data_IF_337463104347
#
_entry.id   IF_337463104347
#
_cell.length_a   1.000
_cell.length_b   1.000
_cell.length_c   1.000
_cell.angle_alpha   90.00
_cell.angle_beta   90.00
_cell.angle_gamma   90.00
#
_symmetry.space_group_name_H-M   'P 1'
#
loop_
_entity.id
_entity.type
_entity.pdbx_description
1 polymer ?
#
# COMPACT_ATOMS: atom_id res chain seq x y z
N UNK A 1 -9.46 -4.87 -13.24
CA UNK A 1 -9.50 -4.61 -12.40
C UNK A 1 -8.40 -4.38 -11.71
N UNK A 2 -7.83 -2.98 -11.92
CA UNK A 2 -6.47 -2.85 -11.29
C UNK A 2 -5.83 -2.97 -10.10
N UNK A 3 -4.67 -3.79 -9.52
CA UNK A 3 -4.03 -4.18 -8.84
C UNK A 3 -2.53 -3.39 -8.48
N UNK A 4 -2.09 -3.43 -7.16
CA UNK A 4 -1.17 -2.46 -6.66
C UNK A 4 -0.33 -3.67 -6.07
N UNK A 5 0.94 -3.32 -6.14
CA UNK A 5 1.73 -4.36 -5.14
C UNK A 5 1.69 -4.98 -3.99
N UNK A 6 1.47 -6.19 -3.55
CA UNK A 6 1.70 -6.54 -2.30
C UNK A 6 -0.17 -6.80 -2.60
N UNK A 7 -1.15 -6.57 -3.27
CA UNK A 7 -2.78 -6.43 -3.16
C UNK A 7 -3.09 -7.00 -4.73
N UNK A 8 -3.10 -8.67 -4.13
CA UNK A 8 -3.52 -9.67 -5.27
C UNK A 8 -4.74 -10.18 -5.35
N UNK A 9 -6.01 -10.11 -5.96
CA UNK A 9 -7.20 -10.46 -5.75
C UNK A 9 -7.18 -11.73 -6.01
N UNK A 10 -6.50 -12.68 -5.98
CA UNK A 10 -6.78 -14.09 -6.74
C UNK A 10 -7.32 -15.18 -6.18
N UNK A 11 -8.00 -14.85 -4.98
CA UNK A 11 -9.22 -15.69 -4.28
C UNK A 11 -10.08 -14.91 -4.85
N UNK A 12 -10.53 -13.56 -4.75
CA UNK A 12 -11.98 -13.09 -5.35
C UNK A 12 -12.14 -13.20 -6.67
N UNK A 13 -11.46 -12.89 -7.56
CA UNK A 13 -11.10 -13.59 -8.86
C UNK A 13 -11.69 -14.88 -9.38
N UNK A 14 -10.93 -15.75 -8.38
CA UNK A 14 -11.39 -17.31 -8.52
C UNK A 14 -12.90 -17.47 -8.24
N UNK A 15 -12.81 -17.05 -7.47
CA UNK A 15 -14.58 -16.98 -6.84
C UNK A 15 -15.23 -16.49 -7.80
N UNK A 16 -15.15 -15.35 -8.51
CA UNK A 16 -16.38 -14.86 -9.21
C UNK A 16 -16.21 -15.05 -10.76
N UNK A 17 -15.05 -15.36 -10.72
CA UNK A 17 -14.98 -16.26 -12.58
C UNK A 17 -15.95 -16.66 -12.98
N UNK A 18 -16.26 -16.82 -14.19
CA UNK A 18 -17.27 -17.85 -14.70
C UNK A 18 -16.92 -18.18 -16.17
N UNK A 19 -17.41 -18.94 -16.70
CA UNK A 19 -18.06 -18.92 -17.91
C UNK A 19 -18.68 -18.31 -18.80
N UNK A 20 -19.47 -17.11 -18.16
CA UNK A 20 -20.01 -15.65 -18.50
C UNK A 20 -19.47 -14.94 -18.21
N UNK A 21 -18.36 -14.36 -16.90
CA UNK A 21 -17.95 -13.28 -16.15
C UNK A 21 -16.25 -13.72 -16.47
N UNK A 22 -15.57 -12.80 -16.88
CA UNK A 22 -14.10 -12.31 -17.20
C UNK A 22 -13.47 -11.72 -16.16
N UNK A 23 -12.28 -11.70 -15.08
CA UNK A 23 -12.09 -10.35 -15.17
C UNK A 23 -10.38 -10.29 -15.35
N UNK A 24 -10.13 -9.55 -16.03
CA UNK A 24 -8.94 -8.59 -16.60
C UNK A 24 -8.41 -8.10 -15.19
N UNK A 25 -6.66 -8.71 -14.93
CA UNK A 25 -6.34 -8.00 -14.33
C UNK A 25 -5.24 -7.05 -15.05
N UNK A 26 -5.18 -5.78 -14.19
CA UNK A 26 -3.82 -5.06 -14.91
C UNK A 26 -3.04 -4.30 -13.63
N UNK A 27 -1.76 -4.82 -13.84
CA UNK A 27 -0.85 -4.70 -12.32
C UNK A 27 -0.37 -2.96 -12.54
N UNK A 28 -0.79 -2.10 -11.62
CA UNK A 28 -0.07 -0.28 -11.57
C UNK A 28 0.43 -0.56 -10.59
N UNK A 29 1.58 0.34 -10.68
CA UNK A 29 2.19 0.84 -9.64
C UNK A 29 1.85 1.71 -8.60
N UNK A 30 2.14 1.93 -7.21
CA UNK A 30 0.83 2.52 -6.06
C UNK A 30 0.76 3.91 -6.52
N UNK A 31 2.10 4.70 -6.78
CA UNK A 31 1.53 6.34 -7.73
C UNK A 31 0.47 5.89 -8.86
N UNK A 32 0.17 4.85 -9.81
CA UNK A 32 -0.56 5.04 -10.71
C UNK A 32 -1.98 4.30 -10.35
N UNK A 33 -1.89 3.86 -9.02
CA UNK A 33 -3.31 2.96 -8.59
C UNK A 33 -4.19 3.91 -8.71
N UNK A 34 -4.60 5.20 -9.24
CA UNK A 34 -5.96 5.69 -9.55
C UNK A 34 -6.03 5.74 -10.83
N UNK A 35 -5.16 5.31 -11.82
CA UNK A 35 -5.11 5.56 -13.00
C UNK A 35 -6.79 5.14 -14.22
N UNK A 36 -7.39 3.72 -13.09
CA UNK A 36 -8.71 2.93 -13.59
C UNK A 36 -10.13 3.71 -13.55
N UNK A 37 -9.40 4.81 -12.34
CA UNK A 37 -10.73 6.20 -12.31
C UNK A 37 -10.85 7.61 -13.10
N UNK A 38 -9.98 7.03 -14.33
CA UNK A 38 -9.51 8.53 -14.46
C UNK A 38 -11.33 8.54 -16.04
N UNK A 39 -11.52 9.38 -15.99
CA UNK A 39 -13.21 10.28 -16.61
C UNK A 39 -12.71 11.65 -16.96
N UNK A 40 -13.30 11.50 -18.33
CA UNK A 40 -14.07 13.07 -18.79
C UNK A 40 -14.53 14.21 -17.73
N UNK A 41 -14.36 15.40 -18.30
CA UNK A 41 -14.88 16.67 -17.84
C UNK A 41 -16.53 16.48 -17.49
N UNK A 42 -17.35 15.87 -18.06
CA UNK A 42 -18.50 15.05 -17.35
C UNK A 42 -18.65 14.10 -16.70
N UNK A 43 -17.23 13.63 -16.03
CA UNK A 43 -17.16 12.68 -15.40
C UNK A 43 -17.62 11.14 -15.72
N UNK A 44 -18.06 10.82 -17.45
CA UNK A 44 -17.64 9.29 -17.84
C UNK A 44 -16.08 8.62 -17.86
N UNK A 45 -16.40 7.66 -17.21
CA UNK A 45 -15.03 6.99 -17.52
C UNK A 45 -14.67 6.74 -18.68
N UNK A 46 -13.22 6.97 -18.94
CA UNK A 46 -12.32 6.89 -20.14
C UNK A 46 -12.58 5.86 -21.04
N UNK A 47 -12.44 4.30 -20.04
CA UNK A 47 -12.82 3.37 -20.56
C UNK A 47 -14.17 2.80 -20.56
N UNK A 48 -14.79 2.06 -21.93
CA UNK A 48 -16.29 1.72 -22.04
C UNK A 48 -16.45 0.08 -21.14
N UNK A 49 -15.46 -0.74 -20.50
CA UNK A 49 -15.82 -1.61 -19.69
C UNK A 49 -16.11 -1.19 -18.23
N UNK A 50 -16.69 -1.59 -17.21
CA UNK A 50 -16.21 -1.14 -15.81
C UNK A 50 -15.14 -1.75 -15.11
N UNK A 51 -14.54 -0.46 -14.81
CA UNK A 51 -13.45 -0.78 -14.08
C UNK A 51 -13.79 -0.35 -12.65
N UNK A 52 -12.93 -1.46 -11.91
CA UNK A 52 -12.78 -1.14 -10.23
C UNK A 52 -11.20 -1.69 -10.05
N UNK A 53 -10.54 -1.20 -8.91
CA UNK A 53 -9.02 -1.65 -8.80
C UNK A 53 -9.16 -1.26 -7.09
N UNK A 54 -7.67 -1.82 -6.80
CA UNK A 54 -7.32 -1.57 -5.46
C UNK A 54 -6.66 0.23 -5.04
N UNK A 55 -7.05 0.59 -4.05
CA UNK A 55 -6.45 1.61 -3.71
C UNK A 55 -5.66 1.71 -2.14
N UNK A 56 -4.55 2.38 -1.83
CA UNK A 56 -4.22 2.17 -0.72
C UNK A 56 -3.72 3.41 -0.35
N UNK A 57 -4.23 3.96 1.15
CA UNK A 57 -3.79 5.15 1.84
C UNK A 57 -3.06 5.13 2.90
N UNK A 58 -2.17 6.22 3.41
CA UNK A 58 -1.71 5.95 5.36
C UNK A 58 -3.30 6.18 5.58
N UNK A 59 -3.01 5.46 7.06
CA UNK A 59 -4.45 6.07 7.68
C UNK A 59 -3.98 7.48 8.12
N UNK A 60 -5.31 8.46 8.17
CA UNK A 60 -5.74 9.42 8.94
C UNK A 60 -6.95 9.93 8.85
N UNK A 61 -6.90 11.07 9.61
CA UNK A 61 -8.33 11.90 8.99
C UNK A 61 -9.10 11.98 7.50
N UNK A 62 -8.23 12.39 6.85
CA UNK A 62 -8.56 12.45 5.30
C UNK A 62 -9.20 11.14 4.34
N UNK A 63 -8.40 9.77 5.28
CA UNK A 63 -8.21 8.70 4.90
C UNK A 63 -7.89 8.37 3.17
N UNK A 64 -8.83 7.55 2.45
CA UNK A 64 -9.08 7.69 0.91
C UNK A 64 -9.14 8.99 0.33
N UNK A 65 -9.67 9.81 0.79
CA UNK A 65 -9.80 10.79 -0.31
C UNK A 65 -8.80 12.03 -0.19
N UNK A 66 -7.60 12.39 0.49
CA UNK A 66 -6.20 12.87 0.42
C UNK A 66 -5.83 12.00 -1.01
N UNK A 67 -6.07 10.56 -1.26
CA UNK A 67 -5.13 9.97 -2.71
C UNK A 67 -6.28 10.85 -3.67
N UNK A 68 -7.47 10.36 -3.28
CA UNK A 68 -8.44 10.98 -4.47
C UNK A 68 -7.83 12.75 -4.88
N UNK A 69 -8.09 13.52 -3.94
CA UNK A 69 -7.55 14.87 -4.44
C UNK A 69 -6.74 15.26 -4.67
N UNK A 70 -5.55 14.31 -4.13
CA UNK A 70 -3.97 14.30 -4.77
C UNK A 70 -4.18 14.22 -6.33
N UNK A 71 -4.75 13.08 -6.62
CA UNK A 71 -4.96 12.42 -8.02
C UNK A 71 -5.84 13.71 -9.03
N UNK A 72 -6.36 14.18 -8.75
CA UNK A 72 -6.98 15.57 -9.53
C UNK A 72 -8.84 15.11 -9.61
N UNK A 73 -9.05 13.82 -8.44
CA UNK A 73 -10.05 13.23 -8.16
C UNK A 73 -11.22 13.93 -7.45
N UNK A 74 -12.36 14.21 -7.35
CA UNK A 74 -13.52 14.47 -6.65
C UNK A 74 -13.85 13.28 -5.54
N UNK A 75 -13.90 13.11 -4.53
CA UNK A 75 -14.01 11.87 -3.76
C UNK A 75 -15.46 11.54 -3.85
N UNK A 76 -16.21 12.49 -4.12
CA UNK A 76 -17.87 12.58 -4.33
C UNK A 76 -18.40 11.82 -5.41
N UNK A 77 -17.28 11.45 -6.61
CA UNK A 77 -18.08 10.58 -7.78
C UNK A 77 -17.63 8.97 -7.96
N UNK A 78 -16.54 8.40 -6.48
CA UNK A 78 -15.74 7.25 -6.76
C UNK A 78 -16.65 7.13 -5.30
N UNK A 79 -16.87 5.41 -5.74
CA UNK A 79 -16.81 4.62 -4.53
C UNK A 79 -15.47 4.19 -3.64
N UNK A 80 -15.67 3.87 -2.53
CA UNK A 80 -14.37 3.63 -1.81
C UNK A 80 -15.13 2.48 -0.91
N UNK A 81 -14.14 1.34 -0.98
CA UNK A 81 -14.98 0.20 -0.29
C UNK A 81 -13.50 -0.01 0.58
N UNK A 82 -13.00 -0.52 2.41
CA UNK A 82 -11.89 -0.61 2.78
C UNK A 82 -12.14 -2.25 3.28
N UNK A 83 -11.06 -2.74 2.46
CA UNK A 83 -11.10 -4.20 2.70
C UNK A 83 -10.14 -4.48 3.67
N UNK A 84 -9.30 -4.02 4.30
CA UNK A 84 -8.10 -4.02 5.38
C UNK A 84 -7.32 -3.58 5.50
N UNK A 85 -6.42 -3.14 6.93
CA UNK A 85 -5.30 -2.45 6.82
C UNK A 85 -4.20 -3.41 6.65
N UNK A 86 -2.84 -2.70 6.42
CA UNK A 86 -1.27 -3.19 6.07
C UNK A 86 -0.50 -2.63 7.24
N UNK A 87 0.03 -3.24 7.96
CA UNK A 87 1.47 -2.78 9.02
C UNK A 87 2.58 -2.48 8.45
N UNK A 88 2.90 -1.63 9.11
CA UNK A 88 3.87 -0.87 8.18
C UNK A 88 5.92 -1.69 8.84
N UNK A 89 6.12 -1.40 7.64
CA UNK A 89 7.75 -2.37 8.02
C UNK A 89 8.91 -1.01 7.19
N UNK A 90 9.87 -1.03 7.99
CA UNK A 90 10.80 -0.33 7.71
C UNK A 90 11.60 -1.07 6.98
N UNK A 91 12.24 -0.69 5.81
CA UNK A 91 13.32 -1.67 4.94
C UNK A 91 14.78 -0.62 5.19
N UNK A 92 15.93 -1.44 5.35
CA UNK A 92 17.21 -0.65 5.29
C UNK A 92 18.07 -1.78 5.00
N UNK A 93 18.97 -1.08 4.38
CA UNK A 93 20.46 -2.14 3.74
C UNK A 93 21.49 -3.22 5.13
N UNK A 94 21.63 -4.04 4.67
CA UNK A 94 22.34 -4.97 5.73
C UNK A 94 23.39 -4.33 6.70
N UNK A 95 23.92 -2.99 6.02
CA UNK A 95 25.27 -2.30 6.79
C UNK A 95 24.34 -1.05 7.27
N UNK A 96 23.21 -0.86 7.50
CA UNK A 96 22.48 0.05 8.49
C UNK A 96 22.62 -0.09 9.89
N UNK A 97 22.73 0.72 10.63
CA UNK A 97 22.57 0.82 11.95
C UNK A 97 21.06 0.03 12.49
N UNK A 98 20.09 0.02 11.99
CA UNK A 98 18.78 -0.57 12.38
C UNK A 98 19.13 -1.82 11.88
N UNK A 99 19.85 -2.39 11.25
CA UNK A 99 20.01 -3.86 10.70
C UNK A 99 20.20 -4.75 11.82
N UNK A 100 20.66 -4.09 12.55
CA UNK A 100 21.21 -5.00 14.24
C UNK A 100 19.78 -4.60 15.31
N UNK A 101 19.32 -4.07 14.98
CA UNK A 101 17.72 -3.61 15.62
C UNK A 101 17.29 -5.12 16.25
N UNK A 102 17.36 -5.27 17.57
CA UNK A 102 16.89 -6.45 18.62
C UNK A 102 15.32 -6.19 18.43
N UNK A 103 14.32 -6.75 17.62
CA UNK A 103 12.85 -6.76 17.43
C UNK A 103 12.32 -7.72 18.79
N UNK A 104 12.85 -8.51 19.35
CA UNK A 104 12.64 -9.32 20.52
C UNK A 104 12.73 -8.49 21.73
N UNK A 105 13.50 -8.14 21.68
CA UNK A 105 14.26 -7.73 22.88
C UNK A 105 13.34 -5.86 23.12
N UNK A 106 13.84 -4.91 22.16
CA UNK A 106 13.29 -3.38 21.84
C UNK A 106 12.14 -3.33 21.05
N UNK A 107 11.12 -4.20 20.71
CA UNK A 107 9.74 -4.72 20.11
C UNK A 107 9.81 -3.83 18.70
N UNK A 108 9.34 -3.09 18.06
CA UNK A 108 8.68 -2.09 16.97
C UNK A 108 9.96 -1.01 16.60
N UNK A 109 10.42 -0.97 15.58
CA UNK A 109 11.77 0.07 15.38
C UNK A 109 10.43 1.52 15.85
N UNK A 110 10.59 2.25 16.80
CA UNK A 110 10.50 3.76 16.80
C UNK A 110 10.35 4.70 15.57
N UNK A 111 9.23 5.32 15.10
CA UNK A 111 9.72 6.23 14.28
C UNK A 111 10.49 7.26 14.63
N UNK A 112 11.19 7.54 15.83
CA UNK A 112 11.88 8.84 16.06
C UNK A 112 13.47 8.03 15.60
N UNK A 113 13.41 6.99 15.29
CA UNK A 113 14.50 6.24 14.76
C UNK A 113 14.97 6.34 13.22
N UNK A 114 14.11 6.89 12.90
CA UNK A 114 14.05 7.29 11.52
C UNK A 114 14.63 8.61 10.96
N UNK A 115 15.23 9.22 10.45
CA UNK A 115 15.69 10.64 9.94
C UNK A 115 15.05 10.40 8.58
N UNK A 116 14.47 11.62 8.41
CA UNK A 116 13.52 12.00 7.37
C UNK A 116 14.11 12.54 6.29
N UNK A 117 15.49 12.67 6.61
CA UNK A 117 16.05 13.01 5.44
C UNK A 117 16.62 12.25 4.43
N UNK A 118 16.74 11.03 5.44
CA UNK A 118 17.13 9.57 4.50
C UNK A 118 16.22 9.08 4.18
N UNK A 119 15.05 9.06 4.01
CA UNK A 119 13.79 8.79 3.72
C UNK A 119 13.64 8.59 2.18
N UNK A 120 13.56 7.34 1.29
CA UNK A 120 13.23 6.75 0.39
C UNK A 120 12.17 6.91 -0.23
N UNK A 121 11.82 7.96 -0.34
CA UNK A 121 10.13 7.47 -1.24
C UNK A 121 10.20 7.46 -2.19
N UNK A 122 9.14 6.01 -2.44
CA UNK A 122 9.03 5.20 -3.77
C UNK A 122 8.38 6.06 -4.77
N UNK A 123 7.46 6.93 -4.32
CA UNK A 123 6.81 8.21 -5.40
C UNK A 123 8.01 8.50 -6.42
N UNK A 124 8.84 9.22 -6.10
CA UNK A 124 10.22 9.86 -6.72
C UNK A 124 10.52 8.72 -7.83
N UNK A 125 10.73 7.90 -7.51
CA UNK A 125 11.26 6.61 -8.47
C UNK A 125 10.20 5.91 -9.56
N UNK A 126 8.73 6.42 -9.59
CA UNK A 126 8.27 5.73 -10.62
C UNK A 126 8.04 6.60 -11.96
N UNK A 127 8.42 6.15 -12.64
CA UNK A 127 8.88 6.50 -14.49
C UNK A 127 8.01 7.26 -14.42
N UNK A 128 7.85 8.24 -15.07
CA UNK A 128 6.36 9.14 -16.20
C UNK A 128 6.52 8.65 -17.46
N UNK A 129 5.46 9.10 -17.94
CA UNK A 129 5.20 8.33 -19.21
C UNK A 129 6.37 9.02 -20.22
N UNK A 130 6.80 10.19 -19.88
CA UNK A 130 7.94 10.55 -20.71
C UNK A 130 9.10 10.04 -20.90
N UNK A 131 9.73 9.18 -19.42
CA UNK A 131 10.54 8.69 -19.03
C UNK A 131 10.51 7.38 -20.27
N UNK A 132 9.44 6.65 -20.16
CA UNK A 132 9.32 5.41 -21.02
C UNK A 132 9.94 5.71 -22.61
N UNK A 133 9.03 7.05 -23.31
CA UNK A 133 9.40 7.46 -24.56
C UNK A 133 11.06 7.55 -24.88
N UNK A 134 11.91 8.19 -23.39
CA UNK A 134 13.55 8.17 -23.77
C UNK A 134 14.08 6.76 -24.04
N UNK A 135 13.55 5.76 -23.04
CA UNK A 135 14.09 4.34 -22.61
C UNK A 135 13.94 3.36 -24.43
N UNK A 136 12.57 3.77 -24.91
CA UNK A 136 12.50 3.46 -26.40
C UNK A 136 13.49 3.77 -27.24
N UNK A 137 13.67 5.42 -27.24
CA UNK A 137 14.14 5.96 -28.64
C UNK A 137 15.84 5.88 -28.27
N UNK A 138 16.75 5.50 -27.10
CA UNK A 138 18.01 4.92 -27.14
C UNK A 138 18.37 3.92 -28.04
N UNK A 139 18.13 3.91 -29.37
CA UNK A 139 18.58 3.11 -30.60
C UNK A 139 19.25 4.10 -31.53
N UNK A 140 20.57 3.64 -31.38
CA UNK A 140 21.99 4.41 -32.55
C UNK A 140 21.15 5.27 -33.29
N UNK A 141 21.98 6.62 -32.40
CA UNK A 141 21.86 7.94 -33.21
C UNK A 141 22.33 8.03 -34.44
N UNK A 142 21.43 8.60 -35.22
CA UNK A 142 21.84 9.46 -36.29
C UNK A 142 21.46 10.87 -36.05
N UNK A 143 22.00 12.16 -36.49
CA UNK A 143 21.47 13.30 -35.68
C UNK A 143 20.91 13.91 -36.91
N UNK A 144 19.73 14.25 -37.04
CA UNK A 144 19.20 14.98 -37.44
C UNK A 144 18.23 16.29 -37.22
N UNK A 145 17.84 17.73 -36.30
CA UNK A 145 17.67 18.02 -35.50
C UNK A 145 16.32 18.97 -36.17
N UNK A 146 15.00 18.40 -36.33
CA UNK A 146 14.15 19.69 -37.08
C UNK A 146 12.85 20.11 -36.12
N UNK A 147 13.00 21.60 -35.51
CA UNK A 147 11.61 22.10 -35.76
C UNK A 147 10.60 21.53 -35.10
N UNK A 148 10.51 22.15 -33.46
CA UNK A 148 9.53 22.46 -32.76
C UNK A 148 8.21 22.40 -33.20
N UNK A 149 7.46 21.47 -33.89
CA UNK A 149 6.00 21.51 -33.63
C UNK A 149 5.30 21.57 -32.31
N UNK A 150 4.10 22.36 -32.11
CA UNK A 150 3.74 21.95 -30.63
C UNK A 150 3.33 20.57 -30.24
N UNK A 151 3.76 20.02 -29.14
CA UNK A 151 3.12 18.21 -29.65
C UNK A 151 1.76 18.47 -29.46
N UNK A 152 1.00 17.63 -30.26
CA UNK A 152 -0.08 17.08 -29.70
C UNK A 152 -0.49 16.84 -28.35
N UNK A 153 -0.79 17.07 -26.91
CA UNK A 153 -1.22 16.53 -25.67
C UNK A 153 -1.20 15.19 -26.16
N UNK A 154 -0.72 14.40 -25.17
CA UNK A 154 -1.12 13.06 -25.69
C UNK A 154 -2.12 12.24 -24.86
N UNK A 155 -3.02 11.34 -25.81
CA UNK A 155 -4.25 11.10 -25.57
C UNK A 155 -4.02 10.59 -23.86
N UNK A 156 -5.10 11.35 -22.99
CA UNK A 156 -5.00 10.53 -21.69
C UNK A 156 -4.26 9.33 -21.20
N UNK A 157 -3.73 8.24 -20.43
CA UNK A 157 -3.33 7.42 -20.44
C UNK A 157 -4.17 6.07 -20.54
N UNK A 158 -4.17 5.02 -21.18
CA UNK A 158 -5.65 4.24 -21.07
C UNK A 158 -5.70 3.28 -19.75
N UNK A 159 -6.54 3.66 -18.79
CA UNK A 159 -6.36 2.94 -17.28
C UNK A 159 -6.23 1.25 -17.83
N UNK A 160 -6.47 0.40 -19.23
CA UNK A 160 -5.52 -0.93 -19.58
C UNK A 160 -4.17 -0.36 -19.24
N UNK A 161 -3.65 0.19 -19.78
CA UNK A 161 -1.95 0.58 -19.80
C UNK A 161 -1.15 -0.21 -18.21
N UNK A 162 -0.79 -1.16 -18.58
CA UNK A 162 -0.06 -1.44 -17.50
C UNK A 162 1.51 -0.83 -17.60
N UNK A 163 2.30 -0.44 -16.53
CA UNK A 163 3.38 0.11 -16.35
C UNK A 163 4.09 -1.53 -16.73
N UNK A 164 5.40 -1.12 -17.99
CA UNK A 164 6.09 -2.18 -18.34
C UNK A 164 6.69 -2.96 -17.33
N UNK A 165 7.11 -2.39 -16.08
CA UNK A 165 7.46 -2.95 -15.20
C UNK A 165 6.64 -2.71 -14.06
N UNK A 166 5.86 -3.28 -13.12
CA UNK A 166 5.06 -3.11 -12.16
C UNK A 166 6.08 -2.95 -10.68
N UNK A 167 5.73 -2.05 -10.23
CA UNK A 167 6.50 -1.32 -8.83
C UNK A 167 7.32 -0.79 -9.03
N UNK A 168 7.86 0.15 -10.23
CA UNK A 168 9.35 0.25 -9.99
C UNK A 168 9.55 1.08 -8.94
N UNK A 169 8.63 2.22 -8.63
CA UNK A 169 9.01 3.09 -7.25
C UNK A 169 10.19 2.09 -6.52
N UNK A 170 9.34 1.29 -5.92
CA UNK A 170 9.40 0.36 -4.76
C UNK A 170 10.79 -0.53 -5.18
N UNK A 171 10.95 -0.78 -6.35
CA UNK A 171 12.28 -1.92 -6.61
C UNK A 171 12.94 -0.99 -6.41
N UNK A 172 12.68 0.50 -6.98
CA UNK A 172 14.28 1.26 -7.11
C UNK A 172 14.64 1.78 -5.73
N UNK A 173 13.98 2.49 -4.55
CA UNK A 173 13.48 2.36 -3.83
C UNK A 173 14.58 1.37 -2.87
N UNK A 174 13.88 -0.13 -2.77
CA UNK A 174 14.93 -0.80 -2.09
C UNK A 174 16.40 -1.61 -2.89
N UNK A 175 16.14 -1.03 -4.05
CA UNK A 175 17.99 -0.76 -4.33
C UNK A 175 18.75 -0.22 -4.23
N UNK A 176 18.08 1.33 -3.76
CA UNK A 176 19.21 2.22 -3.08
C UNK A 176 19.27 2.00 -1.77
N UNK A 177 18.03 1.24 -1.16
CA UNK A 177 18.83 1.72 0.64
C UNK A 177 19.11 0.27 0.77
N UNK A 178 19.24 -1.10 -0.24
CA UNK A 178 20.51 -2.69 -0.13
C UNK A 178 21.99 -1.94 -0.42
N UNK A 179 22.49 -0.84 -1.28
CA UNK A 179 23.46 -0.40 -1.32
C UNK A 179 23.92 0.09 -0.01
N UNK A 180 23.21 0.37 1.48
CA UNK A 180 23.43 1.50 2.10
C UNK A 180 23.25 2.67 2.67
N UNK A 181 22.41 3.41 1.55
CA UNK A 181 21.81 4.62 1.33
C UNK A 181 20.23 4.73 2.22
N UNK A 182 19.89 5.26 3.56
CA UNK A 182 18.70 5.64 4.12
C UNK A 182 17.93 4.46 4.22
N UNK A 183 16.93 4.83 4.37
CA UNK A 183 15.75 3.68 4.53
C UNK A 183 14.44 4.23 3.85
N UNK A 184 13.57 2.77 3.67
CA UNK A 184 12.26 3.10 3.28
C UNK A 184 11.38 2.37 4.18
N UNK A 185 9.84 2.87 3.93
CA UNK A 185 8.99 2.45 5.12
C UNK A 185 8.14 2.28 3.65
N UNK A 186 7.48 0.93 3.90
CA UNK A 186 6.61 -0.19 2.91
C UNK A 186 5.66 -0.58 3.67
N UNK A 187 3.91 -1.02 2.96
CA UNK A 187 3.11 -2.27 3.57
C UNK A 187 3.96 -2.84 3.98
N UNK A 188 3.96 -3.88 4.48
CA UNK A 188 4.63 -5.12 4.72
C UNK A 188 4.35 -5.90 3.25
N UNK A 189 3.14 -6.20 2.63
CA UNK A 189 3.18 -6.38 1.66
C UNK A 189 3.52 -6.81 0.54
N UNK A 190 3.94 -5.34 0.56
CA UNK A 190 4.73 -4.71 -0.42
C UNK A 190 6.48 -5.32 -0.27
N UNK A 191 6.87 -5.19 0.60
CA UNK A 191 8.03 -5.63 0.90
C UNK A 191 8.67 -6.67 0.67
N UNK A 192 7.26 -7.44 1.49
CA UNK A 192 6.89 -9.24 0.66
C UNK A 192 7.84 -9.24 -0.51
N UNK A 193 6.64 -8.78 -1.16
CA UNK A 193 6.76 -8.82 -2.85
C UNK A 193 7.89 -8.39 -3.39
N UNK A 194 8.23 -7.13 -3.31
CA UNK A 194 9.94 -6.75 -3.51
C UNK A 194 11.19 -7.08 -2.86
N UNK A 195 11.33 -8.06 -1.80
CA UNK A 195 12.04 -8.61 -0.84
C UNK A 195 13.64 -9.07 -1.75
N UNK A 196 14.40 -8.22 -0.94
CA UNK A 196 16.10 -8.67 -1.35
C UNK A 196 16.79 -8.97 -0.05
N UNK A 197 17.52 -10.09 -0.33
CA UNK A 197 18.62 -10.56 0.09
C UNK A 197 19.84 -9.73 0.87
N UNK A 198 19.47 -8.72 0.57
CA UNK A 198 20.66 -7.32 0.86
C UNK A 198 19.85 -6.48 1.63
N UNK A 199 18.55 -6.62 1.68
CA UNK A 199 17.69 -5.47 3.16
C UNK A 199 17.22 -6.24 4.02
N UNK A 200 17.26 -5.70 5.13
CA UNK A 200 16.95 -6.14 6.39
C UNK A 200 15.28 -5.34 6.36
N UNK A 201 14.28 -6.20 6.88
CA UNK A 201 12.67 -5.58 7.01
C UNK A 201 12.20 -5.77 8.70
N UNK A 202 12.45 -4.71 9.17
CA UNK A 202 11.51 -4.81 10.37
C UNK A 202 10.54 -4.00 10.89
N UNK A 203 9.44 -4.54 11.70
CA UNK A 203 8.35 -3.89 11.88
C UNK A 203 8.91 -2.41 12.50
N UNK A 204 7.71 -1.61 11.98
CA UNK A 204 7.48 -0.38 12.61
C UNK A 204 6.81 0.45 13.51
N UNK A 205 6.82 0.82 14.52
CA UNK A 205 5.55 0.90 15.47
C UNK A 205 4.65 1.94 15.23
N UNK A 206 3.24 1.17 15.20
CA UNK A 206 2.51 1.43 14.50
C UNK A 206 1.31 2.14 15.27
N UNK A 207 -0.02 2.59 15.16
CA UNK A 207 -1.72 2.56 15.33
C UNK A 207 -2.05 1.43 15.28
N UNK A 208 -1.58 0.44 14.62
CA UNK A 208 -2.43 -0.95 14.18
C UNK A 208 -1.59 -2.18 15.47
N UNK A 209 -1.03 -1.66 15.77
CA UNK A 209 0.26 -2.79 16.89
C UNK A 209 -1.12 -3.39 17.43
N UNK A 210 -2.08 -2.71 18.17
CA UNK A 210 -3.17 -3.26 19.13
C UNK A 210 -3.99 -4.21 18.32
N UNK A 211 -4.06 -4.33 17.06
CA UNK A 211 -4.97 -5.04 16.34
C UNK A 211 -4.69 -6.03 15.19
N UNK A 212 -2.93 -5.78 15.14
CA UNK A 212 -2.98 -6.79 14.28
C UNK A 212 -1.63 -7.03 14.93
N UNK A 213 -0.62 -6.81 15.83
CA UNK A 213 1.04 -6.94 16.08
C UNK A 213 1.51 -7.99 17.30
N UNK A 214 0.45 -8.39 18.05
CA UNK A 214 1.32 -9.64 19.05
C UNK A 214 2.17 -10.69 18.23
N UNK A 215 2.53 -10.96 18.79
CA UNK A 215 3.79 -11.92 18.41
C UNK A 215 2.66 -13.00 19.16
N UNK A 216 3.21 -14.38 18.68
CA UNK A 216 2.53 -15.55 19.37
C UNK A 216 2.84 -15.43 20.67
N UNK A 217 4.01 -15.21 20.99
CA UNK A 217 4.89 -15.13 23.03
C UNK A 217 3.99 -13.57 23.59
N UNK A 218 3.60 -12.62 22.73
CA UNK A 218 3.15 -11.68 23.32
C UNK A 218 1.94 -11.93 23.85
N UNK A 219 1.14 -12.83 22.38
CA UNK A 219 -0.53 -13.23 23.10
C UNK A 219 -0.02 -14.38 24.41
N UNK A 220 0.62 -15.01 24.37
CA UNK A 220 1.05 -16.29 25.32
C UNK A 220 1.23 -15.40 26.34
N UNK A 221 2.21 -14.53 26.39
CA UNK A 221 2.33 -14.05 27.75
C UNK A 221 1.53 -13.44 28.24
N UNK A 222 0.67 -11.99 27.40
CA UNK A 222 -0.55 -11.25 28.22
C UNK A 222 -1.70 -12.36 28.41
N UNK A 223 -1.99 -14.00 28.06
CA UNK A 223 -2.85 -14.20 28.52
C UNK A 223 -2.79 -15.03 29.87
N UNK A 224 -1.13 -15.54 30.01
CA UNK A 224 -0.92 -16.33 31.43
C UNK A 224 -0.87 -15.37 32.52
N UNK A 225 -0.34 -13.44 31.78
CA UNK A 225 -0.76 -12.61 33.03
C UNK A 225 -2.05 -12.20 33.58
N UNK A 226 -2.78 -12.57 32.48
CA UNK A 226 -4.71 -12.37 32.86
C UNK A 226 -5.02 -13.30 33.40
N UNK A 227 -4.60 -14.63 33.19
CA UNK A 227 -4.76 -16.04 34.50
C UNK A 227 -4.27 -16.05 35.48
N UNK A 228 -3.12 -15.66 35.57
CA UNK A 228 -2.79 -15.06 36.61
C UNK A 228 -3.67 -13.92 37.91
N UNK A 229 -3.40 -12.85 36.95
CA UNK A 229 -4.72 -11.91 37.93
C UNK A 229 -6.49 -12.48 37.87
N UNK A 230 -6.48 -13.26 37.19
CA UNK A 230 -8.09 -13.46 37.49
C UNK A 230 -8.08 -14.64 38.85
N UNK A 231 -6.75 -15.74 38.92
CA UNK A 231 -6.60 -16.49 39.80
C UNK A 231 -6.61 -16.07 41.32
N UNK A 232 -5.64 -15.11 41.11
CA UNK A 232 -5.13 -14.34 42.83
C UNK A 232 -6.12 -13.64 43.34
N UNK A 233 -7.22 -12.98 42.16
CA UNK A 233 -8.33 -12.36 42.74
C UNK A 233 -7.78 -10.83 43.52
N UNK A 234 -6.66 -10.60 43.49
CA UNK A 234 -6.17 -9.42 43.79
C UNK A 234 -5.71 -8.19 43.12
N UNK A 235 -7.28 -7.37 43.17
CA UNK A 235 -7.01 -6.31 42.77
C UNK A 235 -5.81 -5.35 43.63
N UNK A 236 -4.62 -5.63 43.13
CA UNK A 236 -3.27 -4.80 43.60
C UNK A 236 -3.74 -3.19 43.08
N UNK A 237 -3.90 -2.33 43.96
CA UNK A 237 -3.89 -0.84 43.82
C UNK A 237 -2.19 -0.65 44.99
N UNK A 238 -1.41 -0.72 43.90
CA UNK A 238 0.11 -0.49 44.43
C UNK A 238 1.04 0.13 43.64
N UNK A 239 1.27 1.06 42.96
CA UNK A 239 2.52 1.56 42.46
C UNK A 239 3.62 0.69 42.99
N UNK A 240 4.97 0.52 41.67
CA UNK A 240 6.61 0.02 41.95
C UNK A 240 6.29 -1.30 42.03
N UNK A 241 6.95 -2.47 40.52
CA UNK A 241 8.14 -1.47 39.88
C UNK A 241 7.97 -1.77 38.24
N UNK A 242 7.63 -0.91 37.58
CA UNK A 242 7.91 -0.90 36.17
C UNK A 242 9.21 -0.64 35.67
N UNK A 243 10.01 -1.63 36.45
CA UNK A 243 11.59 -1.55 36.24
C UNK A 243 12.36 -2.71 35.17
N UNK A 244 11.78 -2.73 34.19
CA UNK A 244 11.93 -3.16 32.79
C UNK A 244 11.58 -3.34 31.65
N UNK A 245 10.02 -2.90 31.41
CA UNK A 245 9.13 -2.38 30.52
C UNK A 245 9.61 -1.15 30.09
N UNK A 246 10.66 -0.71 29.33
CA UNK A 246 10.55 0.62 29.01
C UNK A 246 9.19 1.51 29.23
N UNK A 247 9.57 3.01 29.42
CA UNK A 247 8.31 3.69 29.49
C UNK A 247 7.91 3.68 28.36
N UNK A 248 6.64 3.35 27.45
CA UNK A 248 5.48 3.06 26.81
C UNK A 248 5.63 4.90 26.58
N UNK A 249 6.12 5.85 26.25
CA UNK A 249 6.00 6.94 26.06
C UNK A 249 4.49 6.71 25.20
N UNK A 250 3.33 7.49 25.77
CA UNK A 250 2.10 7.24 25.17
C UNK A 250 1.90 7.97 23.68
N UNK A 251 2.67 9.46 23.84
CA UNK A 251 2.89 10.66 23.13
C UNK A 251 3.91 10.05 21.93
N UNK A 252 4.78 8.87 21.86
CA UNK A 252 6.02 8.84 21.12
C UNK A 252 5.15 9.01 19.38
N UNK A 253 5.44 9.55 18.68
CA UNK A 253 5.43 9.07 17.07
C UNK A 253 4.99 7.46 16.60
N UNK A 254 3.95 7.80 16.26
CA UNK A 254 3.51 6.16 15.61
C UNK A 254 3.42 6.29 14.29
N UNK A 255 3.34 5.00 13.28
CA UNK A 255 3.19 5.37 12.35
C UNK A 255 2.10 5.09 11.74
N UNK A 256 0.95 6.06 10.95
CA UNK A 256 -0.63 5.54 11.24
C UNK A 256 -0.82 4.06 10.50
N UNK A 257 -0.03 3.40 9.80
CA UNK A 257 -0.43 2.37 8.97
C UNK A 257 -1.33 2.54 7.35
N UNK A 258 -1.19 1.51 7.05
CA UNK A 258 -2.21 1.69 5.69
C UNK A 258 -3.52 1.03 5.68
N UNK A 259 -4.29 1.40 4.91
CA UNK A 259 -5.85 0.99 4.79
C UNK A 259 -5.72 0.10 3.08
N UNK A 260 -6.44 -0.57 3.00
CA UNK A 260 -6.35 -0.89 1.64
C UNK A 260 -7.87 -0.98 0.99
N UNK A 261 -8.58 -0.94 -0.12
CA UNK A 261 -9.61 -1.05 -0.39
C UNK A 261 -10.14 -0.76 -1.57
N UNK A 262 -11.46 -1.37 -2.39
CA UNK A 262 -12.02 -0.89 -3.79
C UNK A 262 -12.67 0.25 -3.79
N UNK A 263 -11.61 0.55 -5.15
CA UNK A 263 -12.39 1.80 -5.45
C UNK A 263 -12.90 1.67 -6.96
N UNK A 264 -13.99 2.39 -7.72
CA UNK A 264 -14.77 2.27 -8.82
C UNK A 264 -15.43 3.91 -8.75
N UNK A 265 -15.63 4.45 -10.10
CA UNK A 265 -16.32 5.52 -10.12
C UNK A 265 -17.53 5.08 -10.12
N UNK A 266 -18.22 5.85 -9.81
CA UNK A 266 -20.42 5.90 -9.27
C UNK A 266 -21.01 5.58 -10.89
N UNK A 267 -20.31 6.77 -11.80
CA UNK A 267 -21.09 6.44 -12.80
C UNK A 267 -20.77 5.13 -14.09
N UNK A 268 -19.57 4.24 -13.36
CA UNK A 268 -19.07 3.04 -14.09
C UNK A 268 -19.67 1.70 -12.59
N UNK A 269 -20.78 2.29 -12.04
CA UNK A 269 -21.10 1.81 -11.30
C UNK A 269 -22.94 0.65 -11.65
N UNK A 270 -22.07 -0.99 -11.54
CA UNK A 270 -22.84 -1.91 -12.47
C UNK A 270 -23.29 -2.82 -11.29
N UNK A 271 -24.06 -4.18 -12.18
CA UNK A 271 -24.34 -5.25 -11.45
C UNK A 271 -23.04 -6.31 -11.74
N UNK A 272 -21.92 -6.16 -12.07
CA UNK A 272 -21.15 -6.95 -12.13
C UNK A 272 -19.97 -6.28 -11.47
N UNK A 273 -19.81 -5.07 -11.11
CA UNK A 273 -19.12 -4.35 -9.81
C UNK A 273 -19.62 -4.56 -8.46
N UNK A 274 -20.98 -4.57 -7.75
CA UNK A 274 -21.19 -5.25 -7.17
C UNK A 274 -21.60 -6.65 -6.99
N UNK A 275 -21.38 -7.35 -7.54
CA UNK A 275 -21.19 -9.21 -7.40
C UNK A 275 -19.90 -9.10 -7.08
N UNK A 276 -18.95 -8.45 -7.68
CA UNK A 276 -17.49 -8.92 -7.87
C UNK A 276 -17.03 -7.99 -5.84
N UNK A 277 -17.75 -6.79 -5.48
CA UNK A 277 -18.02 -6.48 -4.55
C UNK A 277 -18.19 -7.32 -3.40
N UNK A 278 -19.46 -7.62 -3.56
CA UNK A 278 -19.99 -8.71 -2.87
C UNK A 278 -19.47 -9.99 -2.50
N UNK A 279 -18.76 -10.60 -3.62
CA UNK A 279 -17.59 -11.48 -3.27
C UNK A 279 -16.44 -10.93 -2.31
N UNK A 280 -15.84 -10.07 -2.44
CA UNK A 280 -15.26 -9.61 -1.71
C UNK A 280 -15.27 -9.22 -0.18
N UNK A 281 -16.43 -8.76 0.03
CA UNK A 281 -17.10 -8.90 1.54
C UNK A 281 -17.35 -10.16 1.84
N UNK A 282 -16.96 -11.20 1.51
CA UNK A 282 -17.70 -12.81 1.94
C UNK A 282 -18.98 -12.89 1.67
N UNK A 283 -19.95 -12.01 0.87
CA UNK A 283 -21.45 -12.53 0.58
C UNK A 283 -21.47 -13.49 -0.58
N UNK A 284 -21.77 -15.04 -0.24
CA UNK A 284 -21.50 -15.70 -1.71
C UNK A 284 -22.79 -15.26 -2.50
N UNK A 285 -22.55 -15.27 -3.86
CA UNK A 285 -23.20 -14.43 -4.76
C UNK A 285 -24.81 -14.64 -5.39
N UNK A 286 -25.66 -15.09 -4.24
CA UNK A 286 -26.80 -15.72 -4.64
C UNK A 286 -27.92 -14.83 -3.75
N UNK A 287 -27.52 -13.46 -3.61
CA UNK A 287 -28.93 -12.59 -2.97
C UNK A 287 -29.09 -11.94 -4.18
N UNK A 288 -29.84 -12.02 -5.14
CA UNK A 288 -30.84 -10.93 -5.80
C UNK A 288 -31.73 -9.75 -5.16
N UNK A 289 -31.60 -8.96 -5.46
CA UNK A 289 -33.14 -8.10 -5.03
C UNK A 289 -33.78 -8.09 -6.38
#
# INVERSE_FOLDING_TARGET
MATIPGATPSTWVQRFSSRERTVQLVNHDESAQTAHLAHDDAGMPLHPLPQLGYLRWPRGEDGASAVLRAAGLDPRHVHVVTAYSELPVVCVGKEHLLAAWDVDAEGPVPVSELDPAEHMDPARFTPTPDDAFVRETVGYEDASVRETAAEPVPPAPNPLDAPEIPGAGERMALEIVASGVGHVVLPMSVARVFGRKDVVVLPLACELDEVVGLSRADREAAATEAEVQAETGLGVAGAEDDAGRAPQDDDAPRHPGWDVGLAWLKESDSDLVQAFVGVARGRRGTSSR
#
